data_IF_516483493098
#
_entry.id   IF_516483493098
#
_cell.length_a   1.000
_cell.length_b   1.000
_cell.length_c   1.000
_cell.angle_alpha   90.00
_cell.angle_beta   90.00
_cell.angle_gamma   90.00
#
_symmetry.space_group_name_H-M   'P 1'
#
loop_
_entity.id
_entity.type
_entity.pdbx_description
1 polymer ?
#
# COMPACT_ATOMS: atom_id res chain seq x y z
N UNK A 1 -12.34 25.00 3.13
CA UNK A 1 -12.35 23.53 4.25
C UNK A 1 -11.39 22.46 3.06
N UNK A 2 -9.81 22.39 3.71
CA UNK A 2 -8.55 22.63 2.86
C UNK A 2 -8.40 20.91 3.37
N UNK A 3 -8.29 19.74 2.47
CA UNK A 3 -8.37 18.60 2.13
C UNK A 3 -6.82 17.77 2.18
N UNK A 4 -6.07 17.40 2.72
CA UNK A 4 -4.94 16.88 2.18
C UNK A 4 -5.43 15.12 1.57
N UNK A 5 -4.69 14.51 0.59
CA UNK A 5 -5.04 13.26 -0.13
C UNK A 5 -3.65 12.38 -0.08
N UNK A 6 -3.42 11.74 0.81
CA UNK A 6 -2.23 10.66 1.14
C UNK A 6 -2.70 9.26 0.27
N UNK A 7 -1.65 8.94 -0.85
CA UNK A 7 -1.78 7.51 -1.13
C UNK A 7 -0.75 6.71 -0.95
N UNK A 8 -1.04 5.49 -0.66
CA UNK A 8 -0.40 4.49 -0.66
C UNK A 8 -0.86 3.21 0.01
N UNK A 9 0.26 2.33 -0.54
CA UNK A 9 -0.44 1.03 -0.43
C UNK A 9 -0.45 0.45 1.03
N UNK A 10 0.72 0.97 1.99
CA UNK A 10 0.85 1.05 3.72
C UNK A 10 0.97 -0.82 3.74
N UNK A 11 1.57 -1.47 3.10
CA UNK A 11 2.07 -2.64 3.17
C UNK A 11 3.22 -3.29 4.44
N UNK A 12 3.38 -3.32 5.38
CA UNK A 12 2.18 -2.83 6.55
C UNK A 12 2.28 -1.51 6.50
N UNK A 13 1.61 -0.70 7.27
CA UNK A 13 1.84 0.75 7.55
C UNK A 13 3.58 1.16 8.66
N UNK A 14 3.92 1.61 8.68
CA UNK A 14 4.95 1.91 9.23
C UNK A 14 4.80 3.14 9.68
N UNK A 15 5.93 3.30 10.63
CA UNK A 15 6.49 4.98 11.38
C UNK A 15 6.41 6.06 10.89
N UNK A 16 7.17 6.00 9.58
CA UNK A 16 7.14 7.23 8.35
C UNK A 16 5.77 7.56 7.79
N UNK A 17 4.91 6.32 7.73
CA UNK A 17 3.37 7.13 7.17
C UNK A 17 2.76 7.23 7.98
N UNK A 18 2.43 6.69 9.70
CA UNK A 18 2.22 7.54 10.61
C UNK A 18 2.65 9.17 10.94
N UNK A 19 4.30 9.64 10.67
CA UNK A 19 4.34 10.61 10.75
C UNK A 19 3.93 11.71 9.90
N UNK A 20 3.78 11.45 8.40
CA UNK A 20 2.92 12.10 7.14
C UNK A 20 1.73 12.17 7.45
N UNK A 21 0.83 11.23 7.79
CA UNK A 21 -0.63 11.21 8.47
C UNK A 21 -0.61 12.64 9.58
N UNK A 22 0.23 12.35 10.40
CA UNK A 22 0.02 13.55 11.95
C UNK A 22 0.45 15.10 10.99
N UNK A 23 1.84 15.29 10.18
CA UNK A 23 1.73 16.45 9.64
C UNK A 23 0.58 16.89 8.59
N UNK A 24 -0.26 16.14 8.05
CA UNK A 24 -1.24 16.56 7.15
C UNK A 24 -2.11 16.40 8.05
N UNK A 25 -2.61 15.80 9.22
CA UNK A 25 -3.64 16.60 10.10
C UNK A 25 -3.56 17.82 11.16
N UNK A 26 -2.47 18.16 11.22
CA UNK A 26 -1.45 19.45 11.45
C UNK A 26 -1.86 20.69 10.63
N UNK A 27 -1.82 19.87 9.52
CA UNK A 27 -2.35 21.49 8.54
C UNK A 27 -3.31 21.40 7.58
N UNK A 28 -3.82 20.76 7.22
CA UNK A 28 -5.29 20.04 6.96
C UNK A 28 -6.62 19.80 7.53
N UNK A 29 -7.65 20.57 7.31
CA UNK A 29 -8.89 20.57 7.81
C UNK A 29 -9.27 19.06 7.86
N UNK A 30 -8.87 18.49 6.74
CA UNK A 30 -9.59 16.97 6.59
C UNK A 30 -8.49 16.17 5.76
N UNK A 31 -8.13 15.00 5.88
CA UNK A 31 -7.07 13.83 5.39
C UNK A 31 -8.03 12.56 5.04
N UNK A 32 -7.98 12.52 3.79
CA UNK A 32 -8.32 11.44 3.02
C UNK A 32 -6.86 10.30 2.55
N UNK A 33 -6.78 9.02 2.99
CA UNK A 33 -5.77 8.40 3.15
C UNK A 33 -6.38 7.10 1.66
N UNK A 34 -5.64 7.06 1.27
CA UNK A 34 -6.19 6.25 -0.12
C UNK A 34 -5.02 4.85 -0.37
N UNK A 35 -6.20 3.93 0.23
CA UNK A 35 -5.24 2.47 0.62
C UNK A 35 -4.82 1.81 -1.44
N UNK A 36 -4.14 2.09 -1.91
CA UNK A 36 -3.83 1.62 -3.26
C UNK A 36 -3.76 -0.19 -2.99
N UNK A 37 -3.56 -1.08 -3.88
CA UNK A 37 -3.49 -1.92 -4.29
C UNK A 37 -5.36 -2.86 -3.54
N UNK A 38 -5.87 -2.05 -3.51
CA UNK A 38 -7.08 -3.38 -2.85
C UNK A 38 -7.60 -3.94 -3.73
N UNK A 39 -8.28 -5.44 -3.14
CA UNK A 39 -9.14 -5.78 -4.04
C UNK A 39 -8.30 -7.04 -4.52
N UNK A 40 -6.69 -6.93 -4.27
CA UNK A 40 -5.83 -8.14 -4.22
C UNK A 40 -5.60 -9.03 -3.58
N UNK A 41 -5.84 -10.32 -4.08
CA UNK A 41 -5.35 -11.74 -3.81
C UNK A 41 -3.46 -11.57 -2.84
N UNK A 42 -3.91 -11.85 -1.24
CA UNK A 42 -2.52 -11.18 -0.83
C UNK A 42 -1.53 -12.10 -0.95
N UNK A 43 -0.24 -11.08 -0.94
CA UNK A 43 0.76 -11.74 -1.75
C UNK A 43 1.88 -11.37 -0.87
N UNK A 44 2.89 -11.93 -0.42
CA UNK A 44 4.28 -11.71 0.20
C UNK A 44 4.67 -9.95 -0.39
N UNK A 45 4.09 -9.49 -1.37
CA UNK A 45 4.06 -7.88 -1.88
C UNK A 45 3.41 -6.85 -0.71
N UNK A 46 1.93 -7.86 -0.94
CA UNK A 46 0.66 -7.03 -0.75
C UNK A 46 -0.08 -7.69 0.74
N UNK A 47 0.89 -8.11 1.73
CA UNK A 47 -0.05 -9.52 2.63
C UNK A 47 -1.18 -9.49 3.30
N UNK A 48 -1.51 -7.53 3.36
CA UNK A 48 -2.75 -7.38 4.16
C UNK A 48 -3.94 -6.52 3.40
N UNK A 49 -5.10 -6.98 3.36
CA UNK A 49 -6.53 -6.41 2.84
C UNK A 49 -6.33 -4.75 3.47
N UNK A 50 -7.61 -4.36 2.64
CA UNK A 50 -7.78 -3.05 2.90
C UNK A 50 -8.08 -2.55 4.13
N UNK A 51 -9.00 -3.33 4.39
CA UNK A 51 -9.77 -3.12 5.80
C UNK A 51 -8.55 -3.34 6.83
N UNK A 52 -8.11 -4.41 7.26
CA UNK A 52 -6.78 -4.74 7.96
C UNK A 52 -5.72 -3.80 7.91
N UNK A 53 -5.66 -2.99 6.87
CA UNK A 53 -4.40 -1.98 6.64
C UNK A 53 -5.14 -0.62 7.44
N UNK A 54 -6.89 -0.35 7.08
CA UNK A 54 -6.96 0.64 7.56
C UNK A 54 -7.33 0.59 8.93
N UNK A 55 -7.57 -0.47 9.87
CA UNK A 55 -7.70 -1.09 11.37
C UNK A 55 -5.98 -0.77 11.98
N UNK A 56 -5.17 -1.20 11.13
CA UNK A 56 -3.69 -0.88 11.50
C UNK A 56 -3.50 0.76 11.63
N UNK A 57 -3.88 1.40 10.78
CA UNK A 57 -3.72 2.85 10.77
C UNK A 57 -4.64 3.93 12.02
N UNK A 58 -6.01 3.15 12.22
CA UNK A 58 -6.88 3.79 13.19
C UNK A 58 -6.44 3.45 13.96
N UNK A 59 -5.85 2.19 14.51
CA UNK A 59 -5.56 1.79 16.20
C UNK A 59 -4.26 2.34 16.34
N UNK A 60 -3.01 2.63 15.20
CA UNK A 60 -1.94 3.76 15.26
C UNK A 60 -2.25 4.99 15.89
N UNK A 61 -3.24 5.71 15.13
CA UNK A 61 -3.69 6.98 15.42
C UNK A 61 -4.18 7.39 16.64
N UNK A 62 -5.24 6.74 17.15
CA UNK A 62 -6.45 6.53 18.21
C UNK A 62 -7.01 7.41 17.77
N UNK A 63 -7.47 8.45 18.91
CA UNK A 63 -8.74 9.51 18.60
C UNK A 63 -8.12 10.79 18.18
N UNK A 64 -6.88 11.12 17.98
CA UNK A 64 -6.21 11.95 16.87
C UNK A 64 -6.58 12.51 16.22
N UNK A 65 -6.77 11.28 15.33
CA UNK A 65 -7.75 11.35 13.81
C UNK A 65 -9.21 11.90 13.75
N UNK A 66 -10.14 11.25 14.50
CA UNK A 66 -10.87 11.65 15.20
C UNK A 66 -12.10 11.38 14.00
N UNK A 67 -13.11 12.15 13.30
CA UNK A 67 -13.66 12.83 12.14
C UNK A 67 -13.11 13.21 11.05
N UNK A 68 -11.88 13.82 10.80
CA UNK A 68 -10.94 14.54 10.37
C UNK A 68 -10.39 13.29 9.39
N UNK A 69 -10.65 11.86 9.75
CA UNK A 69 -9.51 11.14 9.21
C UNK A 69 -10.62 10.11 7.92
N UNK A 70 -10.35 10.05 6.79
CA UNK A 70 -11.16 9.05 5.97
C UNK A 70 -9.82 8.30 5.32
N UNK A 71 -10.53 6.83 5.00
CA UNK A 71 -10.14 6.07 4.23
C UNK A 71 -11.04 5.59 2.65
N UNK A 72 -9.94 5.46 1.88
CA UNK A 72 -10.54 4.91 0.11
C UNK A 72 -9.84 3.85 -0.04
N UNK A 73 -10.22 2.78 -0.42
CA UNK A 73 -9.66 1.15 -0.76
C UNK A 73 -9.85 1.37 -2.34
N UNK A 74 -8.58 1.45 -3.13
CA UNK A 74 -8.67 1.88 -4.66
C UNK A 74 -7.96 0.63 -4.88
N UNK A 75 -8.62 -0.63 -5.90
CA UNK A 75 -8.18 -1.46 -6.82
C UNK A 75 -7.01 -0.34 -7.76
N UNK A 76 -5.53 -1.73 -8.05
CA UNK A 76 -4.60 -0.75 -8.87
C UNK A 76 -5.73 -1.18 -10.28
N UNK A 77 -5.08 -0.44 -11.52
CA UNK A 77 -5.89 -0.64 -12.77
C UNK A 77 -4.19 -0.63 -13.77
N UNK A 78 -4.63 -1.65 -14.12
CA UNK A 78 -2.99 -2.27 -15.05
C UNK A 78 -3.04 -1.50 -16.18
N UNK A 79 -2.07 -0.78 -16.76
CA UNK A 79 -2.24 0.29 -18.01
C UNK A 79 -2.79 0.79 -18.40
N UNK A 80 -4.03 1.79 -17.05
CA UNK A 80 -4.51 2.40 -17.63
C UNK A 80 -4.85 3.86 -16.46
N UNK A 81 -3.26 3.95 -16.81
CA UNK A 81 -3.23 5.58 -15.13
C UNK A 81 -4.45 6.22 -15.67
N UNK A 82 -5.00 6.69 -16.65
CA UNK A 82 -5.88 7.83 -16.65
C UNK A 82 -7.46 7.32 -15.93
N UNK A 83 -8.05 5.93 -16.23
CA UNK A 83 -8.75 5.36 -15.21
C UNK A 83 -8.89 5.17 -13.82
N UNK A 84 -7.52 5.17 -13.46
CA UNK A 84 -6.95 4.77 -11.87
C UNK A 84 -7.38 6.35 -11.45
N UNK A 85 -6.78 7.48 -12.16
CA UNK A 85 -6.57 8.60 -11.87
C UNK A 85 -7.97 9.48 -11.90
N UNK A 86 -8.67 8.96 -12.32
CA UNK A 86 -10.23 9.09 -12.44
C UNK A 86 -11.21 8.47 -11.18
N UNK A 87 -10.37 7.47 -10.76
CA UNK A 87 -11.64 6.39 -10.00
C UNK A 87 -11.14 7.42 -8.67
N UNK A 88 -9.55 7.60 -8.76
CA UNK A 88 -8.98 8.26 -7.27
C UNK A 88 -9.99 9.27 -6.77
N UNK A 89 -10.13 10.26 -8.04
CA UNK A 89 -10.52 11.56 -8.07
C UNK A 89 -12.13 11.20 -7.54
N UNK A 90 -13.02 10.45 -7.97
CA UNK A 90 -14.27 10.26 -7.71
C UNK A 90 -14.34 9.81 -6.45
N UNK A 91 -13.49 8.85 -5.71
CA UNK A 91 -13.75 8.28 -4.74
C UNK A 91 -13.46 9.64 -3.56
N UNK A 92 -12.70 10.39 -3.96
CA UNK A 92 -11.91 11.58 -2.89
C UNK A 92 -13.55 12.59 -2.87
N UNK A 93 -14.01 12.95 -4.05
CA UNK A 93 -14.35 14.24 -4.67
C UNK A 93 -16.37 13.41 -3.78
N UNK A 94 -16.58 12.08 -4.02
CA UNK A 94 -17.42 11.67 -2.94
C UNK A 94 -17.58 11.99 -1.50
N UNK A 95 -16.24 12.43 -1.17
CA UNK A 95 -16.17 12.81 0.34
C UNK A 95 -16.24 14.03 0.16
N UNK A 96 -15.36 14.87 0.02
CA UNK A 96 -15.29 16.41 0.00
C UNK A 96 -16.70 17.23 -0.53
N UNK A 97 -17.16 16.72 -1.71
CA UNK A 97 -17.90 16.93 -2.68
C UNK A 97 -17.58 18.02 -3.47
N UNK A 98 -17.89 18.72 -4.91
CA UNK A 98 -17.56 19.42 -5.70
C UNK A 98 -16.52 20.69 -5.39
N UNK A 99 -15.58 21.06 -6.28
CA UNK A 99 -15.23 21.94 -5.84
C UNK A 99 -14.46 22.33 -4.68
N UNK A 100 -13.99 21.09 -3.96
CA UNK A 100 -13.25 21.26 -2.70
C UNK A 100 -11.83 21.98 -3.22
N UNK A 101 -11.55 22.35 -2.24
CA UNK A 101 -9.56 22.79 -1.99
C UNK A 101 -9.17 21.18 -2.16
N UNK A 102 -8.24 20.59 -2.39
CA UNK A 102 -7.47 19.32 -2.48
C UNK A 102 -6.64 19.63 -2.71
N UNK A 103 -5.37 18.88 -2.05
CA UNK A 103 -3.99 19.13 -2.30
C UNK A 103 -3.40 17.30 -2.02
N UNK A 104 -2.52 17.10 -2.68
CA UNK A 104 -1.83 15.38 -2.59
C UNK A 104 -0.87 15.95 -1.52
N UNK A 105 -0.64 15.08 -0.95
CA UNK A 105 0.38 15.08 0.11
C UNK A 105 0.84 13.68 0.28
N UNK A 106 2.91 13.78 0.58
CA UNK A 106 3.54 12.57 0.49
C UNK A 106 5.09 12.40 0.53
N UNK A 107 5.26 11.33 -0.10
CA UNK A 107 7.03 11.62 0.12
C UNK A 107 7.34 11.43 -1.63
N UNK A 108 7.91 12.19 -2.15
CA UNK A 108 8.81 12.07 -3.70
C UNK A 108 9.84 11.79 -3.83
N UNK A 109 9.83 9.79 -3.93
CA UNK A 109 10.76 9.15 -3.26
C UNK A 109 12.13 8.92 -5.03
N UNK A 110 11.00 8.20 -5.46
CA UNK A 110 11.68 8.47 -7.03
C UNK A 110 10.52 8.04 -8.05
N UNK A 111 11.27 7.50 -9.29
CA UNK A 111 10.03 7.72 -10.52
C UNK A 111 8.81 7.08 -10.31
N UNK A 112 8.97 5.78 -9.64
CA UNK A 112 7.49 5.70 -8.92
C UNK A 112 6.71 6.47 -8.37
N UNK A 113 6.67 7.46 -7.47
CA UNK A 113 6.57 8.47 -7.35
C UNK A 113 5.62 9.60 -8.11
N UNK A 114 5.60 9.00 -9.73
CA UNK A 114 5.36 9.64 -10.87
C UNK A 114 3.24 10.26 -10.74
N UNK A 115 2.51 9.60 -10.45
CA UNK A 115 1.55 9.97 -9.63
C UNK A 115 1.10 10.70 -8.68
N UNK A 116 2.04 11.39 -7.66
CA UNK A 116 1.90 12.63 -6.93
C UNK A 116 1.48 13.91 -7.92
N UNK A 117 1.66 14.08 -9.14
CA UNK A 117 2.08 14.87 -10.22
C UNK A 117 0.61 14.75 -11.28
N UNK A 118 -0.02 13.73 -11.11
CA UNK A 118 -0.73 13.61 -12.30
C UNK A 118 -2.26 13.62 -11.81
N UNK A 119 -2.50 14.59 -10.74
CA UNK A 119 -4.02 15.02 -10.40
C UNK A 119 -4.39 16.23 -10.92
N UNK A 120 -3.86 16.62 -12.15
CA UNK A 120 -4.02 18.10 -12.24
C UNK A 120 -3.84 19.38 -11.60
N UNK A 121 -5.41 19.79 -11.13
CA UNK A 121 -5.52 20.98 -10.28
C UNK A 121 -5.46 20.72 -8.88
N UNK A 122 -5.10 19.10 -8.45
CA UNK A 122 -4.85 18.96 -7.03
C UNK A 122 -3.34 19.32 -6.96
N UNK A 123 -2.68 20.35 -6.39
CA UNK A 123 -1.15 20.50 -5.70
C UNK A 123 -0.58 19.69 -4.72
N UNK A 124 0.52 18.99 -5.20
CA UNK A 124 1.52 18.72 -4.50
C UNK A 124 2.19 18.74 -3.56
N UNK A 125 2.09 19.09 -2.13
CA UNK A 125 2.03 19.16 -1.41
C UNK A 125 3.02 18.58 -0.56
N UNK A 126 4.37 17.97 -0.85
CA UNK A 126 5.61 17.44 -0.27
C UNK A 126 5.75 17.15 1.27
N UNK A 127 5.57 15.88 1.72
CA UNK A 127 6.12 16.07 3.13
C UNK A 127 7.46 15.38 3.22
N UNK A 128 7.93 16.32 4.26
CA UNK A 128 9.23 15.91 4.59
C UNK A 128 9.67 14.82 5.74
N UNK A 129 10.33 13.86 4.78
CA UNK A 129 10.54 12.15 5.67
C UNK A 129 11.95 12.96 6.10
N UNK A 130 11.24 12.07 7.41
CA UNK A 130 12.59 12.07 8.40
C UNK A 130 13.45 10.29 8.73
N UNK A 131 12.94 9.44 7.97
CA UNK A 131 13.10 8.62 7.83
C UNK A 131 13.36 8.04 6.88
N UNK A 132 14.25 6.97 6.58
CA UNK A 132 14.89 5.74 5.06
C UNK A 132 13.62 4.83 5.25
N UNK A 133 12.93 4.38 6.45
CA UNK A 133 12.08 3.81 6.75
C UNK A 133 11.12 3.06 5.07
N UNK A 134 11.47 2.15 4.63
CA UNK A 134 10.06 1.63 3.51
C UNK A 134 9.66 -0.02 3.76
N UNK A 135 8.83 0.33 3.61
CA UNK A 135 7.77 -1.01 3.55
C UNK A 135 8.24 -2.42 3.29
N UNK A 136 9.25 -2.34 2.47
CA UNK A 136 9.90 -3.76 1.61
C UNK A 136 11.16 -4.19 2.60
N UNK A 137 11.59 -3.64 3.38
CA UNK A 137 12.45 -4.14 4.29
C UNK A 137 11.68 -4.50 5.62
N UNK A 138 10.59 -4.10 5.88
CA UNK A 138 9.66 -4.25 7.04
C UNK A 138 8.70 -5.87 6.75
N UNK A 139 8.86 -6.16 5.23
CA UNK A 139 8.38 -7.50 4.61
C UNK A 139 9.39 -8.85 4.90
N UNK A 140 10.53 -7.81 4.60
CA UNK A 140 11.70 -8.75 4.24
C UNK A 140 12.21 -9.32 5.54
N UNK A 141 12.33 -8.29 6.67
CA UNK A 141 12.46 -8.55 8.01
C UNK A 141 11.97 -9.94 9.10
N UNK A 142 10.14 -9.06 8.53
CA UNK A 142 9.21 -10.13 9.18
C UNK A 142 8.80 -11.50 8.42
N UNK A 143 9.07 -11.73 6.91
CA UNK A 143 8.88 -12.82 5.92
C UNK A 143 10.27 -13.98 6.68
N UNK A 144 11.26 -13.18 6.80
CA UNK A 144 12.45 -13.89 7.14
C UNK A 144 12.67 -14.36 8.95
N UNK A 145 11.69 -13.99 9.46
CA UNK A 145 11.20 -14.70 10.64
C UNK A 145 12.78 -13.53 12.20
N UNK A 146 13.00 -12.62 11.26
CA UNK A 146 13.63 -11.48 12.05
C UNK A 146 12.94 -10.78 13.08
N UNK A 147 13.46 -10.01 13.85
CA UNK A 147 12.51 -9.27 14.82
C UNK A 147 12.46 -7.64 14.63
N UNK A 148 13.87 -7.54 13.42
CA UNK A 148 14.12 -5.55 13.49
C UNK A 148 12.80 -5.45 13.05
N UNK A 149 11.74 -6.28 12.36
CA UNK A 149 10.66 -5.11 11.62
C UNK A 149 9.71 -4.29 13.13
N UNK A 150 10.01 -5.36 14.49
CA UNK A 150 9.35 -4.52 15.56
C UNK A 150 9.24 -3.09 15.76
N UNK A 151 10.77 -2.39 15.81
CA UNK A 151 11.19 -1.08 16.08
C UNK A 151 10.49 -0.56 14.49
N UNK A 152 10.00 -0.99 13.28
CA UNK A 152 9.93 -0.22 12.06
C UNK A 152 8.47 0.05 12.12
N UNK A 153 8.12 -0.58 12.80
CA UNK A 153 6.30 -0.33 13.19
C UNK A 153 5.81 0.25 14.44
N UNK A 154 4.85 0.76 13.85
CA UNK A 154 4.04 1.43 15.30
C UNK A 154 3.69 0.21 16.42
N UNK A 155 3.66 0.05 17.50
CA UNK A 155 2.76 -1.06 18.48
C UNK A 155 1.43 -1.70 18.15
N UNK A 156 0.60 -0.87 17.81
CA UNK A 156 -0.85 -1.59 17.28
C UNK A 156 -0.73 -2.38 15.94
N UNK A 157 0.02 -1.72 15.21
CA UNK A 157 0.72 -2.65 13.61
C UNK A 157 1.34 -3.89 13.85
N UNK A 158 2.44 -3.69 15.03
CA UNK A 158 3.44 -4.90 15.88
C UNK A 158 2.27 -6.21 16.39
N UNK A 159 1.35 -5.35 17.08
CA UNK A 159 0.49 -6.30 17.80
C UNK A 159 -0.21 -7.43 16.69
N UNK A 160 -0.97 -6.20 15.61
CA UNK A 160 -1.57 -7.37 14.41
C UNK A 160 -0.51 -7.97 13.81
N UNK A 161 0.91 -7.73 13.36
CA UNK A 161 1.67 -8.70 12.62
C UNK A 161 1.88 -10.02 13.58
N UNK A 162 2.20 -9.67 14.89
CA UNK A 162 2.24 -10.75 16.05
C UNK A 162 1.36 -11.93 15.99
N UNK A 163 -0.19 -11.30 15.72
CA UNK A 163 -0.97 -12.30 15.72
C UNK A 163 -1.26 -12.60 14.38
N UNK A 164 -0.93 -12.31 13.12
CA UNK A 164 -1.20 -12.88 11.80
C UNK A 164 -0.16 -13.84 11.60
N UNK A 165 0.96 -13.88 12.47
CA UNK A 165 2.31 -14.75 12.20
C UNK A 165 1.38 -16.63 12.77
N UNK A 166 0.43 -16.65 13.19
CA UNK A 166 -0.01 -17.63 13.52
C UNK A 166 -1.05 -18.32 13.14
N UNK A 167 -1.41 -17.40 11.93
CA UNK A 167 -2.31 -18.05 10.75
C UNK A 167 -1.64 -18.88 9.35
N UNK A 168 -2.58 -19.78 9.06
CA UNK A 168 -2.47 -20.41 7.51
C UNK A 168 -1.85 -19.16 6.38
N UNK A 169 -2.41 -18.32 6.83
CA UNK A 169 -2.40 -16.90 5.31
C UNK A 169 -0.93 -17.01 5.56
N UNK A 170 -0.30 -16.58 6.67
CA UNK A 170 0.93 -16.01 7.20
C UNK A 170 1.75 -17.61 6.26
N UNK A 171 1.63 -18.63 6.91
CA UNK A 171 2.50 -19.42 6.44
C UNK A 171 2.26 -19.50 4.92
N UNK A 172 1.49 -19.62 4.48
CA UNK A 172 1.69 -20.00 2.40
C UNK A 172 2.41 -18.32 2.14
N UNK A 173 1.83 -17.23 2.88
CA UNK A 173 3.01 -16.19 2.01
C UNK A 173 4.20 -16.13 2.46
N UNK A 174 4.82 -16.58 3.92
CA UNK A 174 6.15 -17.19 4.17
C UNK A 174 7.11 -18.10 3.09
N UNK A 175 6.04 -19.25 2.86
CA UNK A 175 6.51 -20.05 1.63
C UNK A 175 6.87 -19.50 0.58
N UNK A 176 6.03 -18.80 0.04
CA UNK A 176 6.06 -18.03 -1.36
C UNK A 176 6.74 -17.18 -1.84
N UNK A 177 7.32 -16.49 0.12
CA UNK A 177 8.25 -15.18 0.01
C UNK A 177 9.67 -15.92 -0.22
N UNK A 178 9.99 -17.37 0.29
CA UNK A 178 11.08 -18.03 0.56
C UNK A 178 11.36 -18.58 -1.12
N UNK A 179 10.61 -18.83 -1.89
CA UNK A 179 10.91 -19.11 -3.23
C UNK A 179 10.63 -17.94 -4.31
N UNK A 180 10.57 -16.81 -3.83
CA UNK A 180 10.75 -15.60 -4.74
C UNK A 180 12.12 -15.55 -4.24
N UNK A 181 12.49 -15.42 -2.94
CA UNK A 181 13.93 -14.90 -2.36
C UNK A 181 15.11 -16.16 -3.12
N UNK A 182 14.57 -17.52 -3.15
CA UNK A 182 15.69 -18.59 -3.69
C UNK A 182 15.89 -18.11 -5.17
N UNK A 183 14.53 -17.68 -6.10
CA UNK A 183 15.17 -17.73 -7.90
C UNK A 183 15.59 -16.17 -7.71
N UNK A 184 15.57 -15.06 -6.90
CA UNK A 184 16.05 -13.72 -6.67
C UNK A 184 17.56 -14.32 -6.69
N UNK A 185 18.14 -15.18 -5.33
CA UNK A 185 19.41 -15.59 -5.39
C UNK A 185 20.19 -16.21 -6.83
N UNK A 186 19.28 -17.27 -7.40
CA UNK A 186 20.05 -17.62 -8.82
C UNK A 186 20.04 -16.97 -9.97
N UNK A 187 19.08 -15.90 -9.88
CA UNK A 187 19.18 -14.49 -10.83
C UNK A 187 20.74 -13.77 -10.19
N UNK A 188 21.00 -13.80 -9.69
CA UNK A 188 22.04 -13.05 -9.29
C UNK A 188 23.12 -13.65 -9.15
N UNK A 189 23.10 -14.51 -9.74
CA UNK A 189 24.52 -15.35 -10.52
C UNK A 189 25.14 -15.29 -11.93
N UNK A 190 24.22 -14.23 -12.60
CA UNK A 190 24.27 -14.06 -13.61
C UNK A 190 24.75 -12.59 -13.71
N UNK A 191 25.34 -12.07 -14.72
CA UNK A 191 26.06 -10.60 -14.81
C UNK A 191 25.10 -9.55 -15.42
N UNK A 192 23.78 -10.40 -16.08
CA UNK A 192 23.29 -9.61 -16.86
C UNK A 192 21.87 -9.97 -16.52
N UNK A 193 20.55 -9.09 -16.31
CA UNK A 193 19.10 -9.13 -16.09
C UNK A 193 18.48 -10.58 -16.86
N UNK A 194 17.97 -11.10 -15.89
CA UNK A 194 17.55 -12.36 -16.85
C UNK A 194 16.19 -12.10 -17.42
N UNK A 195 15.58 -12.40 -18.88
CA UNK A 195 14.70 -12.59 -19.42
C UNK A 195 13.94 -13.15 -18.79
N UNK A 196 12.56 -13.01 -18.06
CA UNK A 196 11.41 -14.23 -17.68
C UNK A 196 10.67 -13.81 -18.80
N UNK A 197 10.21 -15.50 -19.60
CA UNK A 197 8.72 -15.31 -20.26
C UNK A 197 7.41 -16.13 -19.62
N UNK A 198 7.17 -15.85 -19.38
CA UNK A 198 5.67 -16.03 -18.64
C UNK A 198 4.86 -16.48 -20.08
N UNK A 199 3.59 -17.41 -19.47
CA UNK A 199 3.15 -18.09 -20.39
C UNK A 199 1.54 -18.33 -19.66
N UNK A 200 0.29 -17.94 -19.99
CA UNK A 200 -0.95 -18.10 -19.16
C UNK A 200 -1.34 -18.88 -20.33
N UNK A 201 -2.55 -19.99 -19.67
CA UNK A 201 -2.88 -20.73 -20.38
C UNK A 201 -4.42 -20.38 -19.93
N UNK A 202 -5.66 -20.28 -20.88
CA UNK A 202 -6.68 -20.31 -20.75
C UNK A 202 -7.70 -20.94 -21.18
N UNK A 203 -8.20 -21.97 -19.91
CA UNK A 203 -8.89 -23.27 -20.64
C UNK A 203 -10.18 -22.89 -20.86
N UNK A 204 -11.31 -23.00 -22.00
CA UNK A 204 -12.36 -22.38 -22.26
C UNK A 204 -13.14 -23.67 -22.40
N UNK A 205 -14.17 -24.00 -22.03
CA UNK A 205 -15.28 -25.17 -22.41
C UNK A 205 -16.89 -24.90 -22.10
N UNK A 206 -17.36 -25.00 -23.22
CA UNK A 206 -19.24 -24.34 -23.25
C UNK A 206 -19.12 -22.90 -22.50
N UNK A 207 -18.43 -22.05 -22.83
CA UNK A 207 -18.92 -20.53 -22.40
C UNK A 207 -18.35 -20.48 -21.30
N UNK A 208 -17.51 -21.15 -20.65
CA UNK A 208 -17.21 -21.19 -19.24
C UNK A 208 -15.24 -20.95 -19.02
N UNK A 209 -14.86 -20.54 -17.95
CA UNK A 209 -13.49 -19.95 -18.09
C UNK A 209 -13.08 -21.30 -16.64
N UNK A 210 -11.73 -21.99 -16.86
CA UNK A 210 -11.67 -22.91 -15.80
C UNK A 210 -10.51 -21.75 -15.00
N UNK A 211 -11.03 -21.72 -13.65
CA UNK A 211 -10.12 -21.09 -12.76
C UNK A 211 -9.32 -21.82 -11.74
N UNK A 212 -7.97 -21.70 -11.34
CA UNK A 212 -7.60 -22.36 -10.53
C UNK A 212 -7.78 -21.48 -9.07
N UNK A 213 -8.34 -21.86 -8.12
CA UNK A 213 -7.94 -21.22 -6.73
C UNK A 213 -6.98 -21.67 -5.97
N UNK A 214 -6.24 -20.31 -5.56
CA UNK A 214 -4.49 -20.49 -5.09
C UNK A 214 -4.58 -20.22 -3.51
#
# INVERSE_FOLDING_TARGET
>A
MKTAVFIGRFQPPHRAHLETINRALARFDRLIVVLGSALCYPTPKNPFSAEEREAMLRASLGAQAGKRLHFVAIPDDFYDDPRWFRTVRAAVESITGPGAEIYITGYDKDESSYYLHGFGNWPFEPSKVVSSLNATDVRNSYFAGSNAWKAMVPEAVRQFMEQFVSTAEFSRLQAEWKTLQHQRSLEQRYPYPLIHVTTEAMLLAQEQVLLIER
#
